data_IF_530595032855
#
_entry.id   IF_530595032855
#
_cell.length_a   1.000
_cell.length_b   1.000
_cell.length_c   1.000
_cell.angle_alpha   90.00
_cell.angle_beta   90.00
_cell.angle_gamma   90.00
#
_symmetry.space_group_name_H-M   'P 1'
#
loop_
_entity.id
_entity.type
_entity.pdbx_description
1 polymer ?
#
# COMPACT_ATOMS: atom_id res chain seq x y z
N UNK A 1 7.23 -6.17 17.36
CA UNK A 1 7.75 -5.01 17.02
C UNK A 1 7.07 -5.30 15.52
N UNK A 2 6.72 -3.91 14.69
CA UNK A 2 5.69 -3.10 13.48
C UNK A 2 6.18 -4.34 12.51
N UNK A 3 5.39 -4.89 11.77
CA UNK A 3 6.01 -5.78 10.51
C UNK A 3 6.44 -4.29 10.04
N UNK A 4 7.37 -5.33 8.92
CA UNK A 4 7.68 -4.02 7.90
C UNK A 4 7.75 -4.80 5.93
N UNK A 5 7.15 -3.88 5.49
CA UNK A 5 7.71 -4.67 4.18
C UNK A 5 8.18 -3.66 3.07
N UNK A 6 8.81 -3.94 2.03
CA UNK A 6 9.16 -3.24 0.76
C UNK A 6 8.21 -2.41 0.58
N UNK A 7 8.61 -1.06 0.10
CA UNK A 7 7.59 -0.22 -0.85
C UNK A 7 8.93 0.58 -1.84
N UNK A 8 7.77 0.69 -3.28
CA UNK A 8 8.21 1.25 -4.10
C UNK A 8 7.39 2.80 -4.20
N UNK A 9 7.78 3.99 -4.73
CA UNK A 9 7.49 4.71 -5.52
C UNK A 9 7.14 4.93 -6.50
N UNK A 10 6.13 4.44 -7.70
CA UNK A 10 6.10 5.01 -8.66
C UNK A 10 5.37 6.42 -9.38
N UNK A 11 6.16 7.29 -9.96
CA UNK A 11 5.97 8.34 -10.62
C UNK A 11 5.21 8.06 -12.09
N UNK A 12 4.13 8.27 -12.02
CA UNK A 12 3.32 7.90 -13.45
C UNK A 12 3.26 9.64 -14.24
N UNK A 13 2.97 10.21 -15.08
CA UNK A 13 2.52 10.30 -16.14
C UNK A 13 1.04 9.97 -16.68
N UNK A 14 0.32 11.41 -16.66
CA UNK A 14 -0.60 10.82 -17.68
C UNK A 14 -0.94 11.50 -18.42
N UNK A 15 -1.77 11.23 -19.66
CA UNK A 15 -1.75 11.47 -21.29
C UNK A 15 -2.33 13.23 -21.63
N UNK A 16 -2.43 13.35 -19.98
CA UNK A 16 -2.17 15.38 -20.27
C UNK A 16 -0.90 15.76 -19.51
N UNK A 17 -0.12 15.12 -19.68
CA UNK A 17 1.74 15.21 -18.80
C UNK A 17 1.21 15.67 -17.04
N UNK A 18 -0.07 15.02 -16.75
CA UNK A 18 -0.18 15.51 -15.12
C UNK A 18 0.91 14.45 -14.65
N UNK A 19 1.62 14.96 -13.55
CA UNK A 19 2.13 14.00 -12.29
C UNK A 19 1.61 13.03 -11.48
N UNK A 20 1.51 11.77 -11.61
CA UNK A 20 0.71 10.62 -10.50
C UNK A 20 1.99 10.15 -9.83
N UNK A 21 2.16 9.96 -8.39
CA UNK A 21 2.40 8.69 -7.53
C UNK A 21 1.74 8.44 -7.39
N UNK A 22 2.08 6.74 -7.21
CA UNK A 22 1.36 5.64 -6.44
C UNK A 22 2.74 4.73 -5.12
N UNK A 23 1.96 4.58 -4.79
CA UNK A 23 2.71 3.62 -3.51
C UNK A 23 2.24 1.92 -3.87
N UNK A 24 3.36 1.16 -4.13
CA UNK A 24 3.04 -0.44 -3.68
C UNK A 24 4.03 -0.91 -2.86
N UNK A 25 3.39 -2.04 -1.95
CA UNK A 25 4.02 -2.69 -1.16
C UNK A 25 4.36 -4.12 -1.29
N UNK A 26 5.32 -4.00 -2.46
CA UNK A 26 5.06 -5.59 -2.75
C UNK A 26 6.55 -5.86 -3.37
N UNK A 27 7.08 -6.85 -3.37
CA UNK A 27 8.54 -7.34 -4.32
C UNK A 27 8.27 -5.98 -5.71
N UNK A 28 9.76 -5.63 -5.96
CA UNK A 28 9.60 -4.62 -7.28
C UNK A 28 8.63 -5.72 -8.99
N UNK A 29 8.43 -6.57 -8.98
CA UNK A 29 8.01 -7.27 -10.17
C UNK A 29 6.79 -7.15 -9.72
N UNK A 30 6.14 -7.62 -8.84
CA UNK A 30 4.71 -7.53 -8.29
C UNK A 30 4.16 -6.29 -8.33
N UNK A 31 4.90 -5.42 -7.49
CA UNK A 31 4.38 -3.57 -7.98
C UNK A 31 4.71 -3.69 -8.97
N UNK A 32 5.32 -3.89 -9.86
CA UNK A 32 5.27 -3.30 -11.48
C UNK A 32 3.82 -3.96 -12.11
N UNK A 33 3.75 -4.91 -11.92
CA UNK A 33 2.71 -5.82 -12.55
C UNK A 33 1.23 -4.69 -12.02
N UNK A 34 1.18 -4.74 -10.85
CA UNK A 34 -0.12 -4.21 -10.13
C UNK A 34 -0.43 -2.70 -10.95
N UNK A 35 0.80 -1.88 -10.80
CA UNK A 35 0.46 -0.53 -11.19
C UNK A 35 0.04 -1.04 -13.07
N UNK A 36 1.02 -1.73 -13.49
CA UNK A 36 0.86 -2.16 -15.18
C UNK A 36 -0.81 -2.38 -14.99
N UNK A 37 -0.96 -3.09 -14.41
CA UNK A 37 -3.06 -3.29 -14.82
C UNK A 37 -3.54 -2.61 -14.23
N UNK A 38 -3.48 -1.78 -13.01
CA UNK A 38 -4.45 -0.50 -13.01
C UNK A 38 -4.32 0.73 -13.41
N UNK A 39 -3.41 1.33 -13.93
CA UNK A 39 -2.66 2.08 -14.54
C UNK A 39 -4.10 2.04 -15.78
N UNK A 40 -4.55 3.48 -16.53
CA UNK A 40 -4.83 4.01 -17.52
C UNK A 40 -3.85 3.70 -18.70
N UNK A 41 -4.45 2.85 -20.21
CA UNK A 41 -3.55 3.45 -21.43
C UNK A 41 -2.60 4.36 -21.69
N UNK A 42 -3.26 5.50 -21.00
CA UNK A 42 -2.90 7.21 -21.42
C UNK A 42 -1.70 7.71 -20.51
N UNK A 43 -1.58 6.42 -19.19
CA UNK A 43 -0.62 6.58 -18.33
C UNK A 43 0.99 5.94 -18.06
N UNK A 44 1.74 6.22 -18.07
CA UNK A 44 3.61 5.83 -18.84
C UNK A 44 3.96 6.02 -17.14
N UNK A 45 4.57 5.02 -16.95
CA UNK A 45 5.37 4.74 -15.92
C UNK A 45 7.05 5.37 -16.28
N UNK A 46 7.06 6.54 -15.45
CA UNK A 46 8.48 7.24 -15.73
C UNK A 46 9.33 7.01 -15.05
N UNK A 47 9.13 6.75 -13.92
CA UNK A 47 10.04 6.00 -12.72
C UNK A 47 9.58 5.33 -11.21
N UNK A 48 10.50 4.31 -11.24
CA UNK A 48 10.05 3.25 -9.92
C UNK A 48 11.48 3.64 -8.85
N UNK A 49 11.38 3.84 -7.87
CA UNK A 49 11.84 4.18 -6.87
C UNK A 49 11.83 3.21 -5.64
N UNK A 50 13.06 3.03 -5.32
CA UNK A 50 12.73 1.96 -3.79
C UNK A 50 12.98 3.03 -3.06
N UNK A 51 12.06 2.80 -2.06
CA UNK A 51 11.42 3.70 -1.10
C UNK A 51 12.07 3.18 -0.20
N UNK A 52 12.51 1.72 0.61
CA UNK A 52 13.28 0.97 1.40
C UNK A 52 12.13 0.19 2.15
N UNK A 53 12.49 -0.67 3.74
CA UNK A 53 11.50 -1.32 4.58
C UNK A 53 10.90 -0.08 4.95
N UNK A 54 9.40 -0.28 4.58
CA UNK A 54 8.90 0.45 5.78
C UNK A 54 7.95 -0.18 6.75
N UNK A 55 7.90 0.76 7.82
CA UNK A 55 7.24 -0.19 9.01
C UNK A 55 5.48 0.38 8.40
N UNK A 56 5.17 -1.07 8.51
CA UNK A 56 3.34 -0.88 8.42
C UNK A 56 2.82 -1.57 10.02
N UNK A 57 1.52 -0.55 9.90
CA UNK A 57 0.55 -0.70 11.03
C UNK A 57 -0.45 -1.42 10.80
N UNK A 58 -1.11 -2.05 11.00
CA UNK A 58 -2.36 -2.58 10.81
C UNK A 58 -3.71 -1.58 11.96
N UNK A 59 -4.12 -0.91 11.38
CA UNK A 59 -5.50 -0.33 12.47
C UNK A 59 -7.36 -0.34 12.24
N UNK A 60 -7.85 -0.33 12.93
CA UNK A 60 -9.03 -0.07 12.53
C UNK A 60 -9.72 0.86 11.36
N UNK A 61 -10.45 0.79 10.53
CA UNK A 61 -10.72 2.46 10.04
C UNK A 61 -11.63 3.21 10.82
N UNK A 62 -12.05 4.16 9.82
CA UNK A 62 -12.85 5.09 10.77
C UNK A 62 -13.95 4.85 11.13
N UNK A 63 -14.61 4.04 10.69
CA UNK A 63 -16.37 2.93 11.07
C UNK A 63 -15.88 1.92 11.92
N UNK A 64 -14.75 1.79 12.14
CA UNK A 64 -14.37 0.05 12.95
C UNK A 64 -14.92 -0.86 11.84
N UNK A 65 -15.46 -0.97 10.74
CA UNK A 65 -15.67 -1.95 10.20
C UNK A 65 -14.82 -2.90 9.29
N UNK A 66 -13.34 -2.10 9.04
CA UNK A 66 -12.25 -2.96 7.99
C UNK A 66 -10.94 -2.81 9.01
N UNK A 67 -10.03 -3.31 8.83
CA UNK A 67 -8.63 -3.05 9.12
C UNK A 67 -7.78 -2.39 7.37
N UNK A 68 -7.09 -1.30 7.90
CA UNK A 68 -6.54 -0.36 6.50
C UNK A 68 -5.30 -0.42 7.77
N UNK A 69 -4.13 -0.40 6.64
CA UNK A 69 -2.55 -0.15 6.71
C UNK A 69 -2.34 1.18 6.75
N UNK A 70 -1.85 1.40 8.01
CA UNK A 70 -0.81 2.85 7.66
C UNK A 70 0.43 2.72 7.63
N UNK A 71 1.46 3.04 6.36
CA UNK A 71 2.29 2.99 6.22
C UNK A 71 3.40 4.69 5.48
N UNK A 72 4.55 4.66 6.10
CA UNK A 72 5.32 5.53 6.50
C UNK A 72 6.35 5.63 5.00
N UNK A 73 6.24 6.10 4.55
CA UNK A 73 7.32 6.41 2.81
C UNK A 73 7.58 7.80 2.69
N UNK A 74 9.03 8.10 2.95
CA UNK A 74 9.77 8.91 2.47
C UNK A 74 9.10 10.00 3.71
N UNK A 75 8.75 10.05 4.61
CA UNK A 75 8.30 11.17 5.67
C UNK A 75 6.70 11.20 5.61
N UNK A 76 6.23 10.93 4.81
CA UNK A 76 4.60 11.02 4.21
C UNK A 76 3.95 9.59 4.58
N UNK A 77 3.03 9.96 5.37
CA UNK A 77 1.94 9.21 5.95
C UNK A 77 0.95 8.09 4.65
N UNK A 78 0.94 7.23 4.42
CA UNK A 78 -0.24 6.61 3.41
C UNK A 78 -0.93 5.33 4.19
N UNK A 79 -2.27 5.68 4.11
CA UNK A 79 -3.53 4.28 4.11
C UNK A 79 -3.74 3.81 2.99
N UNK A 80 -3.60 2.65 3.33
CA UNK A 80 -3.98 1.36 2.59
C UNK A 80 -5.05 0.37 2.61
N UNK A 81 -6.34 0.81 2.38
CA UNK A 81 -7.58 0.20 2.66
C UNK A 81 -7.67 -1.01 1.37
N UNK A 82 -8.87 -1.76 1.83
CA UNK A 82 -9.20 -2.77 0.87
C UNK A 82 -9.09 -2.62 -0.63
N UNK A 83 -9.18 -1.58 -0.86
CA UNK A 83 -9.20 -0.96 -2.35
C UNK A 83 -8.08 -1.00 -3.11
N UNK A 84 -7.32 -0.76 -1.74
CA UNK A 84 -5.61 -0.67 -2.59
C UNK A 84 -4.99 -1.71 -3.05
N UNK A 85 -4.20 -1.62 -3.99
CA UNK A 85 -3.55 -3.52 -4.65
C UNK A 85 -2.77 -3.98 -3.91
N UNK A 86 -2.00 -3.56 -2.86
CA UNK A 86 -1.06 -3.87 -1.96
C UNK A 86 -1.69 -4.35 -0.85
N UNK A 87 -3.08 -4.43 -0.18
CA UNK A 87 -3.62 -4.84 0.68
C UNK A 87 -3.69 -6.19 1.04
N UNK A 88 -3.60 -7.47 -0.26
CA UNK A 88 -3.96 -8.46 0.26
C UNK A 88 -2.04 -9.20 0.30
N UNK A 89 -1.19 -8.35 0.04
CA UNK A 89 0.14 -8.36 0.44
C UNK A 89 0.21 -8.29 1.95
N UNK A 90 -0.31 -7.10 2.16
CA UNK A 90 -0.11 -6.32 3.55
C UNK A 90 -0.96 -7.16 4.30
N UNK A 91 -1.87 -7.67 4.11
CA UNK A 91 -2.39 -9.09 5.32
C UNK A 91 -1.69 -10.40 5.57
N UNK A 92 -0.75 -10.51 4.74
CA UNK A 92 -0.04 -11.83 4.70
C UNK A 92 1.28 -11.45 5.64
N UNK A 93 2.04 -10.12 5.35
CA UNK A 93 3.30 -9.12 5.87
C UNK A 93 3.01 -8.99 7.62
N UNK A 94 1.67 -8.40 7.62
CA UNK A 94 1.02 -8.04 9.40
C UNK A 94 0.45 -9.14 10.05
N UNK A 95 0.03 -10.38 9.38
CA UNK A 95 -1.30 -11.28 10.04
C UNK A 95 -1.04 -11.15 11.04
N UNK A 96 -0.05 -10.56 12.01
CA UNK A 96 -0.46 -11.21 13.48
C UNK A 96 -0.91 -9.57 14.05
N UNK A 97 -0.30 -8.58 13.62
CA UNK A 97 -1.39 -7.36 13.94
C UNK A 97 -2.57 -7.27 13.38
N UNK A 98 -2.93 -8.04 11.82
CA UNK A 98 -4.13 -7.89 11.69
C UNK A 98 -5.59 -8.81 12.28
N UNK A 99 -4.64 -9.61 12.44
CA UNK A 99 -5.26 -10.86 13.80
C UNK A 99 -5.59 -10.17 15.30
N UNK A 100 -5.13 -9.34 15.91
CA UNK A 100 -5.00 -8.46 16.81
C UNK A 100 -6.14 -7.72 16.44
N UNK A 101 -5.96 -6.45 15.39
CA UNK A 101 -6.97 -5.80 14.92
C UNK A 101 -8.87 -6.11 14.61
N UNK A 102 -8.71 -7.65 13.99
CA UNK A 102 -10.17 -8.45 13.70
C UNK A 102 -10.73 -8.33 14.96
N UNK A 103 -9.83 -9.43 16.36
CA UNK A 103 -10.19 -9.53 17.28
C UNK A 103 -10.72 -8.39 18.51
N UNK A 104 -10.30 -7.06 17.70
CA UNK A 104 -10.89 -6.33 18.58
C UNK A 104 -12.40 -5.38 17.83
N UNK A 105 -12.40 -5.78 16.20
CA UNK A 105 -13.46 -5.20 15.69
C UNK A 105 -14.61 -6.71 16.32
N UNK A 106 -14.20 -7.42 16.26
CA UNK A 106 -15.26 -8.72 16.68
C UNK A 106 -15.65 -8.50 18.26
N UNK A 107 -14.85 -7.86 19.30
CA UNK A 107 -15.23 -8.05 20.75
C UNK A 107 -16.70 -6.37 20.91
N UNK A 108 -16.85 -5.93 19.59
CA UNK A 108 -17.78 -4.63 19.79
C UNK A 108 -19.29 -5.45 18.93
#
# INVERSE_FOLDING_TARGET
MPSKSRMYEFSLRDGHGAPTRVIAAQSKLDAQNIINATKSPLQKIENITYAGWCPVVAKPDEDASAVVFEVGVKGKSYEISRRHESYSHLLKVAAKEVQTVIKYLEED
#
